data_IF_291242737491
#
_entry.id   IF_291242737491
#
_cell.length_a   1.000
_cell.length_b   1.000
_cell.length_c   1.000
_cell.angle_alpha   90.00
_cell.angle_beta   90.00
_cell.angle_gamma   90.00
#
_symmetry.space_group_name_H-M   'P 1'
#
loop_
_entity.id
_entity.type
_entity.pdbx_description
1 polymer ?
#
# COMPACT_ATOMS: atom_id res chain seq x y z
N UNK A 1 30.80 -60.78 29.79
CA UNK A 1 30.24 -59.37 28.77
C UNK A 1 29.00 -59.34 28.04
N UNK A 2 28.24 -58.89 28.85
CA UNK A 2 26.64 -58.47 28.83
C UNK A 2 26.34 -57.50 28.44
N UNK A 3 25.62 -57.29 27.28
CA UNK A 3 25.42 -56.15 26.31
C UNK A 3 23.92 -55.43 27.04
N UNK A 4 23.94 -53.89 27.29
CA UNK A 4 22.51 -53.95 28.08
C UNK A 4 22.24 -52.60 26.97
N UNK A 5 21.15 -53.28 26.32
CA UNK A 5 20.36 -51.99 25.38
C UNK A 5 19.45 -51.11 26.01
N UNK A 6 19.43 -49.99 26.67
CA UNK A 6 18.66 -48.97 27.04
C UNK A 6 18.08 -48.39 25.66
N UNK A 7 16.53 -48.83 25.62
CA UNK A 7 15.84 -48.19 25.11
C UNK A 7 15.42 -46.79 25.39
N UNK A 8 15.53 -45.65 24.74
CA UNK A 8 15.02 -44.42 25.14
C UNK A 8 13.46 -44.40 24.32
N UNK A 9 12.20 -44.09 25.73
CA UNK A 9 11.19 -43.60 24.93
C UNK A 9 10.81 -42.08 24.31
N UNK A 10 10.94 -42.00 23.49
CA UNK A 10 10.43 -40.57 23.20
C UNK A 10 9.08 -39.99 23.61
N UNK A 11 8.90 -39.27 24.98
CA UNK A 11 7.70 -38.59 24.79
C UNK A 11 7.01 -37.58 23.70
N UNK A 12 6.84 -37.80 22.93
CA UNK A 12 5.77 -36.71 22.41
C UNK A 12 4.34 -35.88 23.14
N UNK A 13 4.95 -34.73 23.81
CA UNK A 13 4.05 -33.43 24.32
C UNK A 13 3.42 -33.00 23.29
N UNK A 14 2.11 -33.59 23.02
CA UNK A 14 0.57 -32.74 22.34
C UNK A 14 0.45 -32.02 23.47
N UNK A 15 1.25 -30.36 22.48
CA UNK A 15 0.30 -29.30 22.93
C UNK A 15 -1.53 -29.13 22.79
N UNK A 16 -1.57 -29.08 23.57
CA UNK A 16 -3.43 -28.65 23.41
C UNK A 16 -3.26 -27.17 23.01
N UNK A 17 -3.33 -26.50 21.54
CA UNK A 17 -3.94 -25.57 21.56
C UNK A 17 -5.09 -24.78 21.53
N UNK A 18 -5.10 -24.19 22.65
CA UNK A 18 -6.30 -23.53 23.15
C UNK A 18 -7.57 -22.88 21.84
N UNK A 19 -8.19 -22.40 21.64
CA UNK A 19 -9.41 -21.55 20.89
C UNK A 19 -8.48 -20.26 20.58
N UNK A 20 -7.79 -20.36 19.53
CA UNK A 20 -8.10 -18.53 19.44
C UNK A 20 -9.12 -17.53 19.45
N UNK A 21 -9.44 -17.05 20.55
CA UNK A 21 -10.67 -15.98 20.13
C UNK A 21 -10.45 -15.22 19.01
N UNK A 22 -11.49 -15.59 18.19
CA UNK A 22 -11.90 -14.38 17.09
C UNK A 22 -12.14 -13.04 17.47
N UNK A 23 -10.93 -12.44 17.51
CA UNK A 23 -11.57 -10.85 17.91
C UNK A 23 -11.94 -10.18 17.03
N UNK A 24 -13.44 -9.91 17.16
CA UNK A 24 -14.38 -8.76 16.69
C UNK A 24 -14.01 -7.70 16.42
N UNK A 25 -13.37 -7.90 15.02
CA UNK A 25 -12.88 -6.62 14.08
C UNK A 25 -13.95 -5.57 14.38
N UNK A 26 -13.83 -3.71 13.97
CA UNK A 26 -14.59 -3.21 13.98
C UNK A 26 -15.24 -3.21 12.56
N UNK A 27 -16.49 -2.93 12.29
CA UNK A 27 -16.82 -3.14 11.06
C UNK A 27 -15.84 -2.01 9.76
N UNK A 28 -15.11 -2.88 8.58
CA UNK A 28 -14.18 -1.65 7.85
C UNK A 28 -15.31 -0.15 7.29
N UNK A 29 -14.29 0.22 7.10
CA UNK A 29 -14.96 1.78 6.86
C UNK A 29 -15.32 1.35 5.14
N UNK A 30 -16.71 2.56 4.99
CA UNK A 30 -17.53 2.94 3.41
C UNK A 30 -17.62 1.28 2.61
N UNK A 31 -18.76 1.78 1.44
CA UNK A 31 -19.52 0.53 1.02
C UNK A 31 -18.52 -0.59 0.18
N UNK A 32 -17.44 -0.37 0.50
CA UNK A 32 -16.64 -1.42 -0.69
C UNK A 32 -16.45 -2.82 -0.46
N UNK A 33 -17.10 -3.34 0.77
CA UNK A 33 -16.82 -4.85 1.28
C UNK A 33 -18.19 -5.45 0.23
N UNK A 34 -17.98 -6.69 -0.65
CA UNK A 34 -18.80 -7.37 -0.75
C UNK A 34 -19.44 -7.91 0.63
N UNK A 35 -20.89 -7.41 0.12
CA UNK A 35 -22.34 -7.71 1.52
C UNK A 35 -22.44 -8.68 1.98
N UNK A 36 -22.05 -10.08 1.21
CA UNK A 36 -22.34 -11.51 1.35
C UNK A 36 -21.66 -12.20 0.35
N UNK A 37 -21.69 -13.51 0.60
CA UNK A 37 -20.83 -14.93 -0.61
C UNK A 37 -21.09 -14.73 -1.44
N UNK A 38 -22.56 -14.37 -2.05
CA UNK A 38 -23.06 -14.41 -2.93
C UNK A 38 -22.12 -13.48 -4.49
N UNK A 39 -22.18 -11.87 -3.35
CA UNK A 39 -21.07 -10.97 -4.33
C UNK A 39 -19.83 -11.49 -4.70
N UNK A 40 -19.50 -12.53 -4.02
CA UNK A 40 -17.61 -12.98 -4.26
C UNK A 40 -17.90 -14.62 -5.25
N UNK A 41 -19.11 -15.50 -4.97
CA UNK A 41 -19.01 -16.38 -5.76
C UNK A 41 -18.69 -16.61 -7.10
N UNK A 42 -18.92 -15.58 -8.11
CA UNK A 42 -18.49 -15.53 -9.26
C UNK A 42 -18.06 -14.75 -9.89
N UNK A 43 -16.75 -14.69 -9.19
CA UNK A 43 -15.17 -13.13 -9.54
C UNK A 43 -14.29 -14.21 -9.86
N UNK A 44 -14.09 -14.20 -10.80
CA UNK A 44 -13.05 -14.86 -11.27
C UNK A 44 -11.65 -14.39 -10.78
N UNK A 45 -11.12 -15.49 -10.11
CA UNK A 45 -9.90 -15.72 -9.45
C UNK A 45 -8.57 -16.83 -10.19
N UNK A 46 -7.55 -16.50 -9.46
CA UNK A 46 -6.44 -17.43 -9.98
C UNK A 46 -6.50 -18.88 -8.90
N UNK A 47 -6.29 -19.97 -10.17
CA UNK A 47 -6.56 -21.30 -9.78
C UNK A 47 -5.19 -21.54 -9.25
N UNK A 48 -4.96 -22.60 -8.26
CA UNK A 48 -3.89 -23.68 -7.93
C UNK A 48 -3.02 -24.54 -9.28
N UNK A 49 -1.59 -23.64 -9.50
CA UNK A 49 -1.06 -23.94 -10.95
C UNK A 49 -0.76 -22.69 -11.73
N UNK A 50 -1.63 -21.61 -11.09
CA UNK A 50 -1.18 -20.43 -12.18
C UNK A 50 -0.12 -19.84 -12.24
N UNK A 51 0.86 -19.34 -13.11
CA UNK A 51 2.03 -18.55 -12.96
C UNK A 51 2.07 -17.37 -12.80
N UNK A 52 1.81 -16.74 -11.55
CA UNK A 52 1.14 -15.08 -11.39
C UNK A 52 2.70 -14.48 -11.53
N UNK A 53 2.68 -12.85 -12.18
CA UNK A 53 3.27 -12.37 -12.09
C UNK A 53 2.80 -11.06 -11.73
N UNK A 54 3.36 -9.96 -10.46
CA UNK A 54 3.23 -9.11 -9.74
C UNK A 54 3.97 -7.76 -9.98
N UNK A 55 3.76 -6.47 -9.82
CA UNK A 55 4.28 -5.18 -9.97
C UNK A 55 4.21 -4.98 -8.85
N UNK A 56 5.13 -3.99 -8.05
CA UNK A 56 5.16 -3.06 -7.44
C UNK A 56 4.71 -1.36 -8.21
N UNK A 57 3.86 -0.86 -7.56
CA UNK A 57 2.86 0.10 -8.24
C UNK A 57 3.47 1.28 -7.28
N UNK A 58 4.29 1.91 -7.30
CA UNK A 58 4.82 3.48 -6.79
C UNK A 58 3.54 4.46 -7.68
N UNK A 59 2.76 5.59 -7.24
CA UNK A 59 2.43 6.01 -8.15
C UNK A 59 2.12 7.42 -7.06
N UNK A 60 3.34 7.52 -5.92
CA UNK A 60 3.13 9.64 -5.56
C UNK A 60 4.13 10.19 -6.23
N UNK A 61 4.14 10.21 -7.53
CA UNK A 61 4.93 11.08 -8.71
C UNK A 61 3.72 12.42 -8.74
N UNK A 62 4.42 13.51 -8.50
CA UNK A 62 3.85 14.38 -9.39
C UNK A 62 4.78 15.48 -10.34
N UNK A 63 4.54 15.80 -11.43
CA UNK A 63 5.98 17.17 -11.77
C UNK A 63 5.25 18.33 -11.52
N UNK A 64 3.67 18.41 -12.03
CA UNK A 64 3.01 20.13 -11.62
C UNK A 64 3.17 20.46 -10.47
N UNK A 65 3.48 21.52 -9.77
CA UNK A 65 3.06 22.44 -9.01
C UNK A 65 1.80 22.59 -8.83
N UNK A 66 1.27 21.96 -7.82
CA UNK A 66 -0.43 22.28 -7.27
C UNK A 66 -0.21 21.74 -5.66
N UNK A 67 -1.69 22.29 -5.16
CA UNK A 67 -1.96 21.91 -4.13
C UNK A 67 -2.50 20.40 -4.23
N UNK A 68 -2.53 19.77 -2.91
CA UNK A 68 -3.33 18.74 -2.79
C UNK A 68 -4.19 18.56 -1.72
N UNK A 69 -5.58 18.51 -1.15
CA UNK A 69 -6.28 18.91 -0.66
C UNK A 69 -5.94 19.73 0.55
N UNK A 70 -5.82 21.12 -0.28
CA UNK A 70 -5.37 22.30 0.35
C UNK A 70 -3.72 22.34 0.85
N UNK A 71 -3.02 21.54 0.77
CA UNK A 71 -1.60 21.74 1.31
C UNK A 71 -0.93 22.18 0.01
N UNK A 72 -0.37 23.15 -0.13
CA UNK A 72 0.34 24.03 -1.15
C UNK A 72 1.84 24.13 -1.01
N UNK A 73 2.36 22.98 -0.81
CA UNK A 73 3.98 23.21 -0.82
C UNK A 73 4.66 22.49 -2.32
N UNK A 74 5.29 23.37 -2.73
CA UNK A 74 6.16 22.93 -3.85
C UNK A 74 7.30 21.74 -3.69
N UNK A 75 7.41 21.37 -2.67
CA UNK A 75 8.69 20.45 -1.99
C UNK A 75 7.78 19.28 -1.70
N UNK A 76 6.35 19.39 -1.83
CA UNK A 76 5.15 18.57 -1.67
C UNK A 76 4.70 17.81 -3.31
N UNK A 77 5.00 18.48 -3.97
CA UNK A 77 4.29 18.20 -5.33
C UNK A 77 5.56 17.39 -6.04
N UNK A 78 6.90 17.46 -6.16
CA UNK A 78 7.76 17.16 -6.46
C UNK A 78 8.73 16.41 -5.57
N UNK A 79 8.51 15.90 -4.52
CA UNK A 79 9.44 15.01 -3.05
C UNK A 79 9.59 13.83 -3.84
N UNK A 80 9.33 13.47 -4.34
CA UNK A 80 10.04 11.89 -5.10
C UNK A 80 10.35 12.04 -6.47
N UNK A 81 10.43 13.19 -7.15
CA UNK A 81 11.26 13.37 -8.55
C UNK A 81 12.63 14.69 -8.48
N UNK A 82 12.67 15.18 -7.50
CA UNK A 82 13.58 15.97 -6.38
C UNK A 82 13.92 16.10 -5.31
N UNK A 83 15.00 15.96 -4.82
CA UNK A 83 15.30 15.61 -3.60
C UNK A 83 14.84 16.99 -2.86
N UNK A 84 14.06 16.62 -1.98
CA UNK A 84 13.00 18.02 -1.04
C UNK A 84 14.38 18.96 -0.70
N UNK A 85 15.01 19.97 -1.27
CA UNK A 85 15.76 21.15 -1.28
C UNK A 85 15.23 21.70 0.16
N UNK A 86 15.92 21.09 0.90
CA UNK A 86 15.49 22.05 2.33
C UNK A 86 17.07 21.64 2.81
N UNK A 87 17.91 22.67 2.79
CA UNK A 87 19.03 22.64 3.82
C UNK A 87 20.46 22.07 3.46
N UNK A 88 20.26 21.70 2.25
CA UNK A 88 21.79 20.95 2.18
C UNK A 88 22.99 20.91 1.43
N UNK A 89 21.86 21.79 -0.26
CA UNK A 89 22.65 21.65 -1.27
C UNK A 89 22.33 23.02 -1.67
N UNK A 90 23.44 23.91 -2.44
CA UNK A 90 23.73 25.44 -2.87
C UNK A 90 23.05 25.49 -3.98
N UNK A 91 22.73 24.24 -4.79
CA UNK A 91 23.06 24.57 -6.45
C UNK A 91 21.23 24.28 -7.05
N UNK A 92 20.50 24.16 -6.32
CA UNK A 92 18.98 24.10 -6.73
C UNK A 92 18.74 22.59 -6.62
N UNK A 93 17.33 22.12 -7.01
CA UNK A 93 16.65 21.02 -6.56
C UNK A 93 17.46 19.75 -8.22
N UNK A 94 18.18 19.05 -7.32
CA UNK A 94 18.82 17.71 -8.08
C UNK A 94 17.97 16.58 -7.63
N UNK A 95 17.98 15.78 -9.25
CA UNK A 95 17.05 14.83 -9.77
C UNK A 95 17.42 13.99 -8.71
N UNK A 96 15.88 12.92 -7.77
CA UNK A 96 15.97 12.26 -6.81
C UNK A 96 15.95 10.91 -7.35
N UNK A 97 15.59 10.48 -9.23
CA UNK A 97 16.13 9.45 -10.20
C UNK A 97 17.66 9.16 -10.54
N UNK A 98 17.10 7.65 -9.84
CA UNK A 98 18.89 7.54 -11.30
C UNK A 98 18.47 7.76 -12.30
N UNK A 99 17.57 7.43 -13.02
CA UNK A 99 17.01 7.07 -14.08
C UNK A 99 15.52 8.30 -14.57
N UNK A 100 15.99 9.08 -15.66
CA UNK A 100 14.86 9.98 -15.98
C UNK A 100 13.81 9.60 -16.66
N UNK A 101 12.39 9.45 -16.52
CA UNK A 101 11.07 8.66 -16.69
C UNK A 101 10.79 9.65 -18.55
N UNK A 102 11.02 8.78 -19.72
CA UNK A 102 10.51 9.50 -20.89
C UNK A 102 9.14 10.74 -20.42
N UNK A 103 8.51 10.71 -19.96
CA UNK A 103 7.12 10.60 -19.51
C UNK A 103 7.09 11.90 -18.26
N UNK A 104 8.08 11.91 -17.94
CA UNK A 104 8.09 12.60 -16.53
C UNK A 104 7.51 13.69 -15.89
N UNK A 105 6.72 14.62 -17.14
CA UNK A 105 6.58 15.80 -17.13
C UNK A 105 5.02 15.36 -16.91
N UNK A 106 4.21 14.36 -17.47
CA UNK A 106 2.85 13.63 -17.57
C UNK A 106 2.82 12.99 -16.08
N UNK A 107 3.75 12.78 -15.28
CA UNK A 107 3.33 12.20 -14.06
C UNK A 107 2.59 13.22 -13.33
N UNK A 108 1.20 12.41 -12.43
CA UNK A 108 0.96 13.14 -11.58
C UNK A 108 -0.31 11.54 -10.84
N UNK A 109 -0.14 11.79 -9.76
CA UNK A 109 -0.94 10.94 -9.08
C UNK A 109 -1.99 11.52 -8.70
N UNK A 110 -2.73 12.59 -8.90
CA UNK A 110 -4.37 12.78 -9.07
C UNK A 110 -5.04 12.79 -10.28
N UNK A 111 -3.91 12.71 -11.23
CA UNK A 111 -4.62 12.63 -12.51
C UNK A 111 -5.16 11.05 -13.66
N UNK A 112 -6.38 10.68 -13.02
CA UNK A 112 -6.79 9.09 -13.47
C UNK A 112 -5.89 9.22 -14.83
N UNK A 113 -5.59 9.63 -16.11
CA UNK A 113 -5.67 9.30 -17.23
C UNK A 113 -4.08 8.98 -16.97
N UNK A 114 -3.34 9.67 -16.35
CA UNK A 114 -1.66 9.15 -16.20
C UNK A 114 -1.82 7.72 -15.37
N UNK A 115 -2.59 7.91 -14.69
CA UNK A 115 -2.85 6.26 -13.91
C UNK A 115 -3.55 5.17 -14.78
N UNK A 116 -4.53 5.42 -15.80
CA UNK A 116 -4.79 4.25 -16.76
C UNK A 116 -3.55 4.12 -17.53
N UNK A 117 -2.26 5.10 -18.94
CA UNK A 117 -1.84 5.03 -19.23
C UNK A 117 -0.48 3.98 -18.59
N UNK A 118 -0.70 3.99 -17.16
CA UNK A 118 0.58 2.93 -16.32
C UNK A 118 -0.39 0.94 -16.55
N UNK A 119 -1.63 1.13 -16.28
CA UNK A 119 -2.40 0.07 -15.90
C UNK A 119 -2.38 -0.04 -17.39
N UNK A 120 -2.14 0.49 -18.61
CA UNK A 120 -2.57 -0.19 -19.78
C UNK A 120 -1.33 -0.82 -20.40
N UNK A 121 -0.05 -0.02 -19.93
CA UNK A 121 1.59 -0.55 -20.02
C UNK A 121 1.77 -1.62 -19.43
N UNK A 122 1.45 -1.80 -17.71
CA UNK A 122 1.47 -3.38 -17.00
C UNK A 122 0.42 -4.41 -17.94
N UNK A 123 -0.90 -4.00 -18.04
CA UNK A 123 -1.56 -5.28 -18.81
C UNK A 123 -1.03 -5.34 -20.37
N UNK A 124 -0.04 -4.40 -20.91
CA UNK A 124 0.52 -4.51 -22.67
C UNK A 124 1.87 -5.69 -22.20
N UNK A 125 2.27 -5.93 -20.57
CA UNK A 125 3.64 -6.47 -20.30
C UNK A 125 3.34 -7.89 -19.84
N UNK A 126 1.86 -8.24 -19.72
CA UNK A 126 1.26 -9.44 -19.10
C UNK A 126 1.73 -9.63 -17.78
N UNK A 127 1.83 -8.64 -17.12
CA UNK A 127 1.68 -8.33 -15.65
C UNK A 127 0.31 -8.72 -15.35
N UNK A 128 -0.30 -10.19 -14.09
CA UNK A 128 -1.42 -10.00 -13.96
C UNK A 128 -1.81 -9.40 -12.61
N UNK A 129 -0.59 -8.76 -11.67
CA UNK A 129 -1.04 -8.08 -10.47
C UNK A 129 -0.56 -6.62 -10.40
N UNK A 130 -1.05 -5.82 -10.09
CA UNK A 130 -1.05 -4.83 -9.55
C UNK A 130 -0.56 -4.70 -7.71
N UNK A 131 0.27 -4.30 -7.11
CA UNK A 131 0.30 -4.24 -6.29
C UNK A 131 0.47 -2.35 -5.91
N UNK A 132 -0.07 -1.38 -5.49
CA UNK A 132 -0.16 -0.73 -5.37
C UNK A 132 0.52 -0.49 -3.71
N UNK A 133 1.58 0.50 -3.92
CA UNK A 133 2.44 0.78 -2.35
C UNK A 133 1.23 1.57 -1.30
N UNK A 134 0.53 1.15 -0.52
CA UNK A 134 0.04 2.18 0.42
C UNK A 134 1.06 2.69 1.45
N UNK A 135 0.77 3.71 1.07
CA UNK A 135 1.89 4.69 1.99
C UNK A 135 1.08 5.35 2.89
N UNK A 136 0.80 5.22 4.36
CA UNK A 136 0.22 5.67 5.15
C UNK A 136 0.18 5.83 6.25
N UNK A 137 -0.48 6.13 7.94
CA UNK A 137 -1.27 5.24 8.53
C UNK A 137 -2.85 4.79 8.73
N UNK A 138 -2.96 3.76 8.50
CA UNK A 138 -4.50 3.56 8.08
C UNK A 138 -5.57 3.89 9.37
N UNK A 139 -6.81 4.80 8.66
CA UNK A 139 -7.57 5.22 10.10
C UNK A 139 -7.38 6.57 10.14
N UNK A 140 -6.68 7.15 9.50
CA UNK A 140 -5.95 8.73 9.53
C UNK A 140 -5.41 9.45 8.50
N UNK A 141 -6.19 9.87 7.76
CA UNK A 141 -6.05 10.34 6.14
C UNK A 141 -6.28 11.66 6.21
N UNK A 142 -6.70 12.45 7.21
CA UNK A 142 -6.39 13.89 7.80
C UNK A 142 -5.28 14.22 7.54
N UNK A 143 -5.20 15.57 8.00
CA UNK A 143 -4.15 16.05 8.26
C UNK A 143 -3.58 15.80 9.72
N UNK A 144 -4.10 15.34 10.60
CA UNK A 144 -4.03 14.99 12.10
C UNK A 144 -3.43 13.16 11.67
N UNK A 145 -3.47 12.91 10.70
CA UNK A 145 -2.69 11.44 10.84
C UNK A 145 -1.42 11.42 10.14
N UNK A 146 -0.93 11.08 9.26
CA UNK A 146 0.49 11.34 8.64
C UNK A 146 0.31 12.28 7.41
N UNK A 147 1.04 13.31 7.20
CA UNK A 147 0.69 14.01 5.98
C UNK A 147 0.89 13.22 4.51
N UNK A 148 1.93 12.21 4.77
CA UNK A 148 1.87 11.36 3.34
C UNK A 148 0.64 11.01 3.12
N UNK A 149 -0.29 10.35 4.22
CA UNK A 149 -2.07 9.75 3.84
C UNK A 149 -2.50 10.15 3.25
N UNK A 150 -2.67 11.44 2.73
CA UNK A 150 -3.12 12.74 2.09
C UNK A 150 -2.46 12.20 0.45
N UNK A 151 -1.53 11.45 -0.07
CA UNK A 151 -0.85 11.02 -1.42
C UNK A 151 -1.74 9.86 -1.64
N UNK A 152 -1.71 8.81 -0.12
CA UNK A 152 -1.88 7.55 -0.83
C UNK A 152 -3.42 8.01 -1.45
N UNK A 153 -4.05 8.58 -0.12
CA UNK A 153 -5.68 8.43 -0.23
C UNK A 153 -5.91 9.15 -1.78
N UNK A 154 -5.50 10.21 -2.13
CA UNK A 154 -5.70 10.90 -3.61
C UNK A 154 -5.64 9.87 -4.65
N UNK A 155 -4.06 9.66 -4.33
CA UNK A 155 -3.16 8.78 -5.59
C UNK A 155 -4.48 7.22 -5.51
N UNK A 156 -5.17 6.66 -4.82
CA UNK A 156 -5.87 5.77 -5.07
C UNK A 156 -7.05 6.02 -5.55
N UNK A 157 -7.37 6.98 -5.38
CA UNK A 157 -8.91 8.05 -5.39
C UNK A 157 -8.57 7.74 -7.20
N UNK A 158 -7.22 8.59 -7.99
CA UNK A 158 -7.66 8.79 -9.24
C UNK A 158 -7.16 7.21 -9.68
N UNK A 159 -6.57 6.18 -9.11
CA UNK A 159 -6.03 4.83 -9.41
C UNK A 159 -7.39 4.24 -9.35
N UNK A 160 -8.59 4.52 -8.52
CA UNK A 160 -9.34 3.22 -8.80
C UNK A 160 -10.45 3.86 -9.41
N UNK A 161 -10.79 5.39 -9.87
CA UNK A 161 -10.91 5.65 -11.22
C UNK A 161 -10.90 5.31 -12.90
N UNK A 162 -9.42 5.42 -12.58
CA UNK A 162 -8.93 4.88 -13.62
C UNK A 162 -9.04 3.10 -14.11
N UNK A 163 -9.26 2.23 -13.18
CA UNK A 163 -9.24 0.83 -13.06
C UNK A 163 -11.10 0.75 -13.71
N UNK A 164 -11.75 1.56 -13.01
CA UNK A 164 -13.10 1.83 -13.61
C UNK A 164 -13.54 1.88 -14.80
N UNK A 165 -12.88 3.29 -14.74
CA UNK A 165 -13.10 3.61 -16.88
C UNK A 165 -12.67 2.14 -17.50
N UNK A 166 -11.21 1.78 -17.20
CA UNK A 166 -11.04 0.34 -18.19
C UNK A 166 -11.71 -0.48 -17.92
N UNK A 167 -12.65 -0.78 -16.88
CA UNK A 167 -13.76 -2.01 -17.04
C UNK A 167 -14.56 -1.72 -17.41
N UNK A 168 -15.25 -0.39 -17.70
CA UNK A 168 -16.23 -0.19 -18.21
C UNK A 168 -16.25 0.08 -19.63
N UNK A 169 -15.00 -0.03 -20.21
CA UNK A 169 -14.28 -0.44 -22.02
C UNK A 169 -14.41 -1.44 -22.23
N UNK A 170 -14.50 -2.17 -20.96
CA UNK A 170 -14.54 -3.90 -21.82
C UNK A 170 -13.18 -4.21 -21.94
N UNK A 171 -11.88 -4.04 -21.03
CA UNK A 171 -10.52 -3.76 -21.05
C UNK A 171 -10.28 -4.92 -20.00
N UNK A 172 -9.22 -5.55 -20.18
CA UNK A 172 -8.53 -6.29 -19.23
C UNK A 172 -7.85 -5.69 -18.86
N UNK A 173 -7.72 -5.39 -16.93
CA UNK A 173 -6.97 -5.01 -16.51
C UNK A 173 -6.66 -5.92 -15.64
N UNK A 174 -5.50 -6.06 -15.33
CA UNK A 174 -4.44 -6.45 -13.91
C UNK A 174 -5.33 -6.33 -12.50
N UNK A 175 -5.52 -7.45 -11.88
CA UNK A 175 -6.06 -8.20 -10.60
C UNK A 175 -5.30 -6.95 -9.80
N UNK A 176 -6.09 -6.45 -8.58
CA UNK A 176 -4.82 -5.32 -7.64
C UNK A 176 -5.31 -6.17 -6.59
N UNK A 177 -3.95 -6.32 -5.56
CA UNK A 177 -3.48 -6.44 -4.45
C UNK A 177 -2.73 -5.35 -3.64
N UNK A 178 -3.82 -5.40 -2.26
CA UNK A 178 -2.68 -3.70 -1.53
C UNK A 178 -1.27 -4.40 -0.80
N UNK A 179 -0.19 -3.58 -1.56
CA UNK A 179 1.07 -3.94 -0.36
C UNK A 179 0.98 -2.75 0.42
N UNK A 180 1.13 -2.91 1.89
CA UNK A 180 0.97 -2.09 2.66
C UNK A 180 2.51 -1.79 3.27
N UNK A 181 3.20 -0.60 2.80
CA UNK A 181 4.79 -0.33 3.88
C UNK A 181 4.22 -0.02 4.85
N UNK A 182 4.87 -0.98 6.13
CA UNK A 182 4.65 -0.77 7.39
C UNK A 182 6.27 -0.17 7.46
N UNK A 183 6.60 0.52 6.42
CA UNK A 183 8.29 1.71 7.29
C UNK A 183 7.14 2.63 7.83
N UNK A 184 6.06 3.14 7.59
CA UNK A 184 4.98 4.46 8.17
C UNK A 184 4.33 4.05 9.25
N UNK A 185 5.19 2.41 9.91
CA UNK A 185 4.44 2.25 11.14
C UNK A 185 5.81 2.79 12.44
N UNK A 186 7.02 2.25 11.94
CA UNK A 186 8.21 3.03 12.54
C UNK A 186 9.30 4.65 12.72
N UNK A 187 8.67 4.82 11.27
CA UNK A 187 9.10 6.44 11.06
C UNK A 187 7.76 6.90 11.38
N UNK A 188 8.28 8.08 12.07
CA UNK A 188 7.42 9.42 12.65
C UNK A 188 5.91 9.22 12.54
N UNK A 189 5.33 8.17 12.62
CA UNK A 189 3.90 8.74 12.62
C UNK A 189 3.62 9.62 13.50
N UNK A 190 2.62 10.25 13.65
CA UNK A 190 2.52 10.98 14.70
C UNK A 190 1.88 10.92 16.08
N UNK A 191 1.62 9.35 16.39
CA UNK A 191 2.40 8.50 17.58
C UNK A 191 3.27 8.64 18.15
N UNK A 192 4.47 8.90 17.44
CA UNK A 192 5.65 8.58 17.85
C UNK A 192 5.85 10.73 18.23
N UNK A 193 5.22 11.53 17.96
CA UNK A 193 5.88 13.12 18.15
C UNK A 193 5.10 12.76 19.63
N UNK A 194 4.09 12.36 19.90
CA UNK A 194 3.92 12.71 21.82
C UNK A 194 4.73 11.73 22.41
N UNK A 195 5.11 10.79 22.22
CA UNK A 195 5.93 9.45 23.06
C UNK A 195 6.67 9.04 22.05
N UNK A 196 8.04 9.20 21.69
CA UNK A 196 9.01 8.68 20.22
C UNK A 196 9.26 7.23 20.85
N UNK A 197 9.13 7.03 22.24
CA UNK A 197 9.42 5.26 22.88
C UNK A 197 8.43 4.37 22.34
N UNK A 198 6.88 4.67 21.71
CA UNK A 198 5.48 4.39 21.48
C UNK A 198 5.88 3.30 20.82
N UNK A 199 5.76 1.94 20.68
CA UNK A 199 5.50 0.90 19.37
C UNK A 199 3.75 1.57 19.24
N UNK A 200 3.84 1.35 18.18
CA UNK A 200 2.14 1.07 17.38
C UNK A 200 2.27 -0.30 17.93
N UNK A 201 0.88 -0.36 18.47
CA UNK A 201 0.03 -1.51 19.04
C UNK A 201 -1.40 -1.34 18.01
N UNK A 202 -1.10 -2.35 16.84
CA UNK A 202 -2.27 -2.41 16.06
C UNK A 202 -3.37 -3.04 17.07
N UNK A 203 -3.42 -3.32 17.96
CA UNK A 203 -4.07 -4.06 19.01
C UNK A 203 -5.07 -3.06 19.98
N UNK A 204 -3.88 -1.99 20.17
CA UNK A 204 -4.40 -0.65 21.09
C UNK A 204 -5.45 0.02 20.94
N UNK A 205 -6.35 0.88 21.55
CA UNK A 205 -7.63 1.51 20.91
C UNK A 205 -6.97 2.92 20.16
N UNK A 206 -5.71 2.98 20.00
CA UNK A 206 -5.08 4.14 19.40
C UNK A 206 -4.75 3.63 17.92
N UNK A 207 -3.87 2.56 18.01
CA UNK A 207 -3.34 2.30 16.63
C UNK A 207 -4.70 1.22 15.62
N UNK A 208 -5.95 1.02 16.54
CA UNK A 208 -6.99 0.61 15.53
C UNK A 208 -7.23 1.77 14.86
N UNK A 209 -8.00 1.22 13.43
CA UNK A 209 -8.82 2.53 12.02
C UNK A 209 -10.28 2.60 12.90
N UNK A 210 -10.15 4.23 13.15
CA UNK A 210 -11.10 4.43 13.77
C UNK A 210 -12.16 4.79 12.75
#
# INVERSE_FOLDING_TARGET
MGYFRAYFILALSFSILGPVSAQILPEPPGPYLPKDEEAVKDLQTFGEGDRLTAVYYFYWYRYRDACIEGICNPQFSRSHIEFATGSFEKSGPSSALTDTPVDLKEMDLTDPAWHRAQIERIASASIDIILPVFWGVPGRYDENGHYQSVWSKVGMEAFAEAMTELKNEGKTVPKVGMFFDTSTLSFESSFNRDNPDAKIDLTASNGKTQ
#
